data_IF_006888236105
#
_entry.id   IF_006888236105
#
_cell.length_a   1.000
_cell.length_b   1.000
_cell.length_c   1.000
_cell.angle_alpha   90.00
_cell.angle_beta   90.00
_cell.angle_gamma   90.00
#
_symmetry.space_group_name_H-M   'P 1'
#
loop_
_entity.id
_entity.type
_entity.pdbx_description
1 polymer ?
#
# COMPACT_ATOMS: atom_id res chain seq x y z
N UNK A 1 -2.11 -15.90 -23.63
CA UNK A 1 -3.01 -15.90 -23.24
C UNK A 1 -2.73 -15.07 -21.87
N UNK A 2 -3.66 -14.11 -21.46
CA UNK A 2 -4.10 -12.84 -20.68
C UNK A 2 -3.65 -13.52 -19.49
N UNK A 3 -2.36 -13.35 -18.69
CA UNK A 3 -2.41 -14.14 -17.39
C UNK A 3 -2.82 -13.11 -16.52
N UNK A 4 -3.54 -11.84 -16.24
CA UNK A 4 -4.48 -11.11 -15.55
C UNK A 4 -5.16 -11.73 -14.67
N UNK A 5 -5.32 -11.98 -13.55
CA UNK A 5 -6.34 -12.02 -12.43
C UNK A 5 -7.28 -11.15 -12.07
N UNK A 6 -8.38 -12.04 -12.04
CA UNK A 6 -9.95 -11.47 -12.08
C UNK A 6 -9.63 -11.17 -10.43
N UNK A 7 -10.23 -9.59 -10.34
CA UNK A 7 -10.58 -8.98 -9.06
C UNK A 7 -11.97 -9.44 -8.76
N UNK A 8 -12.29 -10.56 -7.88
CA UNK A 8 -13.86 -10.10 -7.44
C UNK A 8 -13.98 -8.55 -6.34
N UNK A 9 -14.15 -7.56 -6.44
CA UNK A 9 -13.77 -6.38 -5.72
C UNK A 9 -14.46 -6.42 -4.35
N UNK A 10 -13.21 -6.37 -3.69
CA UNK A 10 -13.45 -5.43 -1.96
C UNK A 10 -14.40 -4.67 -2.14
N UNK A 11 -15.00 -4.85 -1.09
CA UNK A 11 -16.08 -4.15 -0.69
C UNK A 11 -15.24 -2.64 -0.11
N UNK A 12 -15.28 -1.58 -0.84
CA UNK A 12 -14.56 -0.68 -0.25
C UNK A 12 -15.27 0.61 -0.14
N UNK A 13 -15.64 1.14 0.74
CA UNK A 13 -16.29 2.70 0.91
C UNK A 13 -16.26 3.80 0.01
N UNK A 14 -17.05 4.16 -0.38
CA UNK A 14 -17.06 5.71 -1.50
C UNK A 14 -15.60 6.62 -1.36
N UNK A 15 -15.18 6.86 -0.43
CA UNK A 15 -13.86 7.58 0.60
C UNK A 15 -12.52 6.22 -0.38
N UNK A 16 -12.81 5.45 0.01
CA UNK A 16 -11.84 4.40 -0.37
C UNK A 16 -11.94 4.23 -1.56
N UNK A 17 -12.85 4.14 -2.58
CA UNK A 17 -12.96 3.94 -4.20
C UNK A 17 -12.87 4.93 -4.85
N UNK A 18 -12.84 6.40 -4.20
CA UNK A 18 -12.06 7.95 -4.61
C UNK A 18 -10.91 7.64 -4.63
N UNK A 19 -9.97 7.41 -3.56
CA UNK A 19 -8.40 6.69 -4.22
C UNK A 19 -7.87 5.98 -4.35
N UNK A 20 -8.89 4.99 -4.60
CA UNK A 20 -8.52 3.67 -5.39
C UNK A 20 -8.53 4.05 -7.03
N UNK A 21 -9.49 4.77 -7.40
CA UNK A 21 -9.50 5.02 -8.53
C UNK A 21 -9.03 6.17 -9.41
N UNK A 22 -7.83 7.13 -8.56
CA UNK A 22 -7.39 7.84 -8.62
C UNK A 22 -5.75 7.16 -9.22
N UNK A 23 -5.49 7.58 -10.55
CA UNK A 23 -4.53 7.15 -11.36
C UNK A 23 -3.18 7.94 -11.04
N UNK A 24 -3.01 8.95 -10.04
CA UNK A 24 -1.78 9.15 -9.74
C UNK A 24 -0.93 8.23 -9.55
N UNK A 25 0.85 8.83 -9.76
CA UNK A 25 1.62 7.83 -9.58
C UNK A 25 2.11 7.42 -8.46
N UNK A 26 1.87 8.75 -7.23
CA UNK A 26 2.32 8.88 -6.17
C UNK A 26 1.19 9.15 -5.23
N UNK A 27 0.40 8.25 -4.50
CA UNK A 27 -0.69 8.78 -3.31
C UNK A 27 -0.53 8.85 -1.63
N UNK A 28 -1.10 10.12 -1.26
CA UNK A 28 -0.77 10.51 0.10
C UNK A 28 -2.18 10.64 0.65
N UNK A 29 -2.13 9.94 1.99
CA UNK A 29 -3.47 9.42 2.30
C UNK A 29 -3.62 9.80 3.66
N UNK A 30 -3.71 10.93 4.47
CA UNK A 30 -3.69 10.93 5.54
C UNK A 30 -5.10 10.97 6.60
N UNK A 31 -5.07 9.56 7.01
CA UNK A 31 -6.36 9.02 7.12
C UNK A 31 -6.81 8.69 8.62
N UNK A 32 -7.95 8.95 9.48
CA UNK A 32 -8.25 9.09 10.40
C UNK A 32 -8.28 7.16 10.98
N UNK A 33 -7.87 7.28 12.57
CA UNK A 33 -7.82 5.51 13.18
C UNK A 33 -9.51 4.83 12.53
N UNK A 34 -9.16 3.47 12.45
CA UNK A 34 -10.89 3.03 11.74
C UNK A 34 -11.14 3.44 10.57
N UNK A 35 -10.60 4.04 9.96
CA UNK A 35 -10.75 4.75 8.59
C UNK A 35 -10.41 3.33 7.30
N UNK A 36 -10.25 1.87 7.94
CA UNK A 36 -9.95 1.31 7.23
C UNK A 36 -8.62 0.98 5.94
N UNK A 37 -7.71 1.81 7.12
CA UNK A 37 -6.20 1.82 5.94
C UNK A 37 -6.15 0.45 5.13
N UNK A 38 -5.89 -0.50 6.44
CA UNK A 38 -5.18 -2.11 6.02
C UNK A 38 -6.40 -2.47 4.82
N UNK A 39 -7.75 -2.06 4.70
CA UNK A 39 -8.37 -2.64 3.93
C UNK A 39 -8.18 -2.36 2.14
N UNK A 40 -7.86 -0.87 2.41
CA UNK A 40 -7.33 -0.30 1.12
C UNK A 40 -6.04 -0.33 0.78
N UNK A 41 -5.38 -0.98 1.55
CA UNK A 41 -3.69 -1.09 0.93
C UNK A 41 -4.02 -2.75 0.63
N UNK A 42 -4.58 -3.58 0.76
CA UNK A 42 -4.71 -4.56 0.59
C UNK A 42 -5.34 -4.58 -0.82
N UNK A 43 -6.38 -4.01 -1.23
CA UNK A 43 -6.95 -4.05 -2.56
C UNK A 43 -6.27 -3.34 -3.14
N UNK A 44 -5.23 -2.10 -2.51
CA UNK A 44 -4.38 -1.46 -4.04
C UNK A 44 -3.12 -2.67 -4.19
N UNK A 45 -2.78 -3.42 -3.62
CA UNK A 45 -1.66 -4.89 -3.56
C UNK A 45 -2.06 -5.67 -4.28
N UNK A 46 -3.39 -5.88 -4.38
CA UNK A 46 -4.45 -6.73 -5.40
C UNK A 46 -4.13 -6.33 -6.65
N UNK A 47 -4.96 -5.10 -6.83
CA UNK A 47 -5.34 -4.38 -7.89
C UNK A 47 -3.63 -4.06 -8.57
N UNK A 48 -2.50 -3.98 -8.14
CA UNK A 48 -1.22 -4.17 -9.16
C UNK A 48 -0.97 -5.44 -9.08
N UNK A 49 -0.83 -6.30 -8.08
CA UNK A 49 -0.35 -7.73 -8.33
C UNK A 49 -1.03 -8.65 -9.15
N UNK A 50 -2.38 -7.91 -10.08
CA UNK A 50 -3.15 -8.97 -10.75
C UNK A 50 -2.88 -9.08 -12.03
N UNK A 51 -1.83 -8.12 -12.84
CA UNK A 51 -0.89 -8.03 -13.80
C UNK A 51 0.07 -9.36 -13.56
N UNK A 52 0.90 -9.88 -14.75
CA UNK A 52 1.27 -11.11 -14.69
C UNK A 52 3.24 -10.40 -13.93
N UNK A 53 3.67 -11.54 -13.22
CA UNK A 53 4.96 -10.45 -12.93
C UNK A 53 5.17 -9.57 -12.52
N UNK A 54 4.11 -9.10 -12.00
CA UNK A 54 4.66 -7.40 -10.85
C UNK A 54 5.05 -8.11 -9.75
N UNK A 55 6.17 -7.15 -8.85
CA UNK A 55 6.46 -7.23 -7.58
C UNK A 55 6.40 -5.82 -6.47
N UNK A 56 5.37 -6.91 -5.84
CA UNK A 56 4.62 -5.36 -4.75
C UNK A 56 5.22 -5.20 -3.60
N UNK A 57 5.07 -4.57 -2.42
CA UNK A 57 5.89 -4.34 -1.56
C UNK A 57 5.02 -3.61 -0.23
N UNK A 58 4.98 -4.36 0.68
CA UNK A 58 4.30 -3.29 2.20
C UNK A 58 4.99 -3.38 2.97
N UNK A 59 5.38 -2.46 3.43
CA UNK A 59 6.76 -1.80 4.50
C UNK A 59 5.68 -1.13 5.74
N UNK A 60 5.72 -1.29 6.95
CA UNK A 60 5.87 -0.81 8.26
C UNK A 60 6.73 -0.30 8.79
N UNK A 61 6.94 0.19 9.98
CA UNK A 61 7.46 0.77 10.73
C UNK A 61 8.84 -0.91 11.03
N UNK A 62 8.18 -1.41 11.90
CA UNK A 62 8.64 -2.51 12.22
C UNK A 62 8.17 -4.07 12.02
N UNK A 63 8.99 -5.16 11.79
CA UNK A 63 8.42 -6.56 11.27
C UNK A 63 7.22 -7.04 12.43
N UNK A 64 7.60 -6.64 13.26
CA UNK A 64 5.99 -7.28 13.97
C UNK A 64 4.69 -6.56 13.90
N UNK A 65 4.73 -5.04 13.68
CA UNK A 65 3.28 -4.50 13.10
C UNK A 65 3.32 -4.78 11.62
N UNK A 66 4.17 -5.22 10.40
CA UNK A 66 3.90 -5.48 9.34
C UNK A 66 3.07 -6.74 9.33
N UNK A 67 3.75 -7.77 10.41
CA UNK A 67 2.70 -8.87 9.96
C UNK A 67 1.88 -8.68 10.81
N UNK A 68 1.37 -8.37 11.92
CA UNK A 68 0.48 -8.20 13.29
C UNK A 68 -0.61 -7.38 12.43
N UNK A 69 -0.42 -6.08 11.26
CA UNK A 69 -1.16 -5.30 10.76
C UNK A 69 -1.88 -6.13 9.40
N UNK A 70 -1.26 -6.54 8.12
CA UNK A 70 -1.39 -6.67 7.04
C UNK A 70 -1.61 -8.12 6.75
N UNK A 71 -0.35 -9.31 7.42
CA UNK A 71 -0.07 -10.53 7.03
C UNK A 71 -1.19 -11.35 6.95
N UNK A 72 -1.67 -11.86 7.45
CA UNK A 72 -3.15 -12.87 7.57
C UNK A 72 -4.35 -12.37 6.87
N UNK A 73 -4.69 -10.92 7.13
CA UNK A 73 -6.06 -10.44 6.13
C UNK A 73 -5.16 -9.95 4.56
N UNK A 74 -4.44 -9.98 4.06
CA UNK A 74 -4.16 -10.30 2.89
C UNK A 74 -4.03 -11.60 2.46
N UNK A 75 -3.61 -12.73 3.43
CA UNK A 75 -3.93 -14.43 2.88
C UNK A 75 -5.03 -14.82 2.69
N UNK A 76 -5.84 -14.02 3.61
CA UNK A 76 -7.54 -14.23 4.11
C UNK A 76 -8.14 -14.05 2.75
N UNK A 77 -7.76 -12.66 1.83
CA UNK A 77 -8.37 -12.17 0.91
C UNK A 77 -7.59 -12.66 -0.40
N UNK A 78 -6.30 -13.44 -0.57
CA UNK A 78 -6.11 -13.85 -1.72
C UNK A 78 -6.54 -15.03 -2.05
N UNK A 79 -6.45 -16.08 -0.84
CA UNK A 79 -6.76 -17.51 -0.95
C UNK A 79 -8.40 -17.16 -1.29
N UNK A 80 -9.36 -16.71 -0.67
CA UNK A 80 -10.74 -16.12 -0.92
C UNK A 80 -10.79 -16.33 -2.81
N UNK A 81 -10.03 -15.73 -3.45
CA UNK A 81 -10.08 -15.85 -5.17
C UNK A 81 -8.90 -16.10 -5.87
N UNK A 82 -8.49 -17.12 -5.22
CA UNK A 82 -7.56 -18.70 -5.26
C UNK A 82 -6.18 -18.11 -6.22
N UNK A 83 -5.82 -16.88 -5.73
CA UNK A 83 -4.71 -16.15 -6.25
C UNK A 83 -3.68 -17.11 -5.67
N UNK A 84 -3.15 -17.33 -4.71
CA UNK A 84 -1.85 -17.94 -3.80
C UNK A 84 -1.18 -19.06 -5.01
N UNK A 85 -0.11 -18.98 -5.23
CA UNK A 85 0.61 -20.48 -5.30
C UNK A 85 1.05 -20.81 -4.43
N UNK A 86 1.90 -19.89 -3.56
CA UNK A 86 3.27 -20.59 -2.40
C UNK A 86 3.03 -19.35 -1.63
N UNK A 87 3.28 -19.86 -0.67
CA UNK A 87 3.76 -18.45 1.06
C UNK A 87 4.79 -18.94 1.42
N UNK A 88 5.36 -18.36 1.64
CA UNK A 88 6.85 -18.38 2.67
C UNK A 88 6.78 -17.23 3.95
N UNK A 89 5.93 -18.31 4.95
CA UNK A 89 5.45 -17.51 6.22
C UNK A 89 7.18 -16.90 6.87
N UNK A 90 8.43 -17.30 6.55
CA UNK A 90 9.27 -16.59 7.51
C UNK A 90 10.06 -15.47 6.75
N UNK A 91 9.43 -15.30 5.59
CA UNK A 91 10.30 -14.05 4.60
C UNK A 91 8.91 -13.15 4.17
N UNK A 92 7.96 -14.09 5.01
CA UNK A 92 5.84 -12.95 4.31
C UNK A 92 5.89 -12.48 3.51
N UNK A 93 6.40 -13.38 2.45
CA UNK A 93 6.14 -13.13 0.68
C UNK A 93 5.06 -14.47 0.12
N UNK A 94 3.98 -13.62 -0.62
CA UNK A 94 3.41 -14.61 -1.31
C UNK A 94 3.91 -14.47 -2.71
N UNK A 95 3.65 -15.85 -3.33
CA UNK A 95 4.20 -15.84 -4.94
C UNK A 95 1.94 -16.18 -5.27
N UNK A 96 2.17 -15.76 -6.19
CA UNK A 96 0.40 -15.86 -7.06
C UNK A 96 1.03 -16.61 -8.40
N UNK A 97 0.01 -16.92 -8.77
CA UNK A 97 -0.18 -18.02 -9.94
C UNK A 97 0.19 -17.53 -11.15
N UNK A 98 -0.35 -16.23 -11.18
CA UNK A 98 0.74 -15.24 -12.28
C UNK A 98 1.89 -14.77 -12.33
N UNK A 99 2.31 -15.31 -11.47
CA UNK A 99 4.39 -15.14 -11.10
C UNK A 99 4.44 -14.08 -10.75
N UNK A 100 3.25 -12.84 -10.17
CA UNK A 100 3.18 -11.96 -9.76
C UNK A 100 3.77 -12.01 -7.81
N UNK A 101 4.69 -11.28 -7.17
CA UNK A 101 5.02 -11.47 -5.78
C UNK A 101 4.77 -10.07 -5.11
N UNK A 102 4.30 -10.70 -3.91
CA UNK A 102 4.08 -9.90 -2.60
C UNK A 102 4.80 -9.89 -1.19
N UNK A 103 5.46 -8.80 -1.22
CA UNK A 103 6.31 -8.81 0.04
C UNK A 103 5.86 -8.12 1.19
N UNK A 104 6.18 -8.28 2.45
CA UNK A 104 5.53 -7.68 2.95
C UNK A 104 7.07 -7.44 4.25
N UNK A 105 7.55 -6.14 4.49
CA UNK A 105 9.21 -5.86 4.86
C UNK A 105 8.60 -4.79 6.35
N UNK A 106 9.87 -4.72 6.89
CA UNK A 106 9.74 -3.78 7.56
C UNK A 106 11.07 -2.45 6.98
N UNK A 107 10.67 -1.32 7.81
CA UNK A 107 11.63 -0.45 7.82
C UNK A 107 13.02 -0.44 8.23
N UNK A 108 13.20 -1.24 9.51
CA UNK A 108 14.08 -1.73 10.11
C UNK A 108 15.62 -1.96 9.81
N UNK A 109 15.40 -2.92 8.51
CA UNK A 109 16.59 -2.76 7.58
C UNK A 109 16.52 -2.32 6.56
N UNK A 110 16.95 -1.47 6.26
CA UNK A 110 16.40 -0.50 5.11
C UNK A 110 17.32 -1.55 3.81
N UNK A 111 18.57 -1.81 4.31
CA UNK A 111 19.78 -2.26 3.55
C UNK A 111 18.93 -3.67 2.43
N UNK A 112 18.64 -4.27 3.22
CA UNK A 112 17.64 -5.38 2.84
C UNK A 112 16.49 -5.58 1.54
N UNK A 113 15.91 -3.76 1.61
CA UNK A 113 15.12 -3.31 0.73
C UNK A 113 15.97 -2.81 -0.76
N UNK A 114 16.78 -3.08 -0.78
CA UNK A 114 17.94 -2.67 -1.78
C UNK A 114 18.29 -3.54 -2.25
N UNK A 115 18.33 -2.89 -4.03
CA UNK A 115 18.11 -4.21 -4.95
C UNK A 115 17.13 -4.82 -5.61
N UNK A 116 16.09 -4.96 -5.42
CA UNK A 116 14.37 -5.17 -5.89
C UNK A 116 13.61 -4.27 -6.43
N UNK A 117 13.46 -4.65 -7.79
CA UNK A 117 12.73 -3.51 -8.11
C UNK A 117 11.12 -3.85 -8.25
N UNK A 118 10.77 -3.00 -7.60
CA UNK A 118 9.32 -2.72 -7.57
C UNK A 118 8.19 -2.22 -8.59
N UNK A 119 6.92 -2.34 -8.44
CA UNK A 119 6.05 -1.67 -9.64
C UNK A 119 4.74 -1.11 -8.64
N UNK A 120 4.76 -1.40 -7.48
CA UNK A 120 4.44 -0.67 -6.25
C UNK A 120 4.41 -1.29 -4.54
N UNK A 121 4.23 0.41 -4.07
CA UNK A 121 4.77 -0.09 -3.03
C UNK A 121 3.34 0.72 -2.21
N UNK A 122 3.37 0.03 -0.69
CA UNK A 122 2.42 0.27 0.42
C UNK A 122 3.51 0.85 1.67
N UNK A 123 3.47 2.45 2.00
CA UNK A 123 4.05 2.65 2.81
C UNK A 123 3.19 2.98 4.29
N UNK A 124 2.68 2.24 5.43
CA UNK A 124 2.08 1.95 6.42
C UNK A 124 2.36 2.78 7.33
N UNK A 125 1.84 3.66 8.10
CA UNK A 125 2.08 4.37 9.57
C UNK A 125 3.29 5.09 8.60
N UNK A 126 3.39 5.76 7.63
CA UNK A 126 4.30 6.51 7.04
C UNK A 126 5.10 7.52 8.11
N UNK A 127 4.58 8.52 9.01
CA UNK A 127 4.79 9.23 10.03
C UNK A 127 5.99 8.69 10.62
N UNK A 128 5.83 7.35 10.95
CA UNK A 128 6.78 6.77 12.16
C UNK A 128 8.11 5.90 11.28
N UNK A 129 7.65 6.12 9.73
CA UNK A 129 9.21 5.76 8.96
C UNK A 129 9.96 6.56 8.90
N UNK A 130 11.68 6.19 9.00
CA UNK A 130 12.86 7.57 8.91
C UNK A 130 12.56 7.54 6.88
N UNK A 131 12.54 9.09 6.71
CA UNK A 131 12.11 9.43 5.75
C UNK A 131 13.01 8.72 4.69
N UNK A 132 14.22 8.61 5.13
CA UNK A 132 15.55 8.14 3.80
C UNK A 132 15.05 6.60 3.52
N UNK A 133 14.64 6.22 4.46
CA UNK A 133 13.87 4.46 3.57
C UNK A 133 13.24 4.93 2.17
N UNK A 134 12.25 6.18 1.94
CA UNK A 134 11.72 6.04 0.99
C UNK A 134 12.77 7.16 0.13
N UNK A 135 13.15 8.17 0.29
CA UNK A 135 14.22 9.00 -0.50
C UNK A 135 15.22 8.55 -1.17
N UNK A 136 15.74 7.27 -0.72
CA UNK A 136 17.53 6.60 -0.66
C UNK A 136 17.35 5.41 -1.28
N UNK A 137 16.41 4.61 -0.62
CA UNK A 137 16.20 3.26 -0.74
C UNK A 137 15.04 2.82 -1.52
N UNK A 138 13.63 3.17 -1.37
CA UNK A 138 12.75 2.81 -2.08
C UNK A 138 12.31 3.37 -3.22
N UNK A 139 12.44 4.87 -3.42
CA UNK A 139 11.67 5.60 -4.16
C UNK A 139 12.91 5.01 -5.61
N UNK A 140 14.13 4.98 -5.40
CA UNK A 140 14.94 4.30 -6.85
C UNK A 140 14.82 3.23 -7.10
N UNK A 141 14.00 2.35 -6.30
CA UNK A 141 13.66 0.73 -6.52
C UNK A 141 12.27 0.85 -7.77
N UNK A 142 11.30 1.89 -7.78
CA UNK A 142 10.29 1.89 -9.00
C UNK A 142 11.01 3.37 -10.23
N UNK A 143 12.07 3.47 -10.38
CA UNK A 143 12.28 4.05 -11.62
C UNK A 143 12.50 3.10 -12.48
N UNK A 144 13.09 2.01 -12.78
CA UNK A 144 12.98 1.12 -13.82
C UNK A 144 11.52 0.75 -14.24
N UNK A 145 10.44 0.65 -13.28
CA UNK A 145 9.17 0.19 -13.64
C UNK A 145 8.35 0.98 -13.83
N UNK A 146 8.48 2.49 -13.41
CA UNK A 146 7.75 3.74 -13.64
C UNK A 146 6.78 3.01 -12.28
N UNK A 147 6.82 2.57 -11.25
CA UNK A 147 5.91 1.83 -10.45
C UNK A 147 5.55 2.96 -9.70
N UNK A 148 4.66 2.59 -8.65
CA UNK A 148 3.58 3.57 -8.05
C UNK A 148 3.90 3.47 -6.33
N UNK A 149 3.72 4.72 -5.67
CA UNK A 149 3.44 4.31 -4.26
C UNK A 149 2.38 4.99 -3.77
N UNK A 150 1.74 4.37 -2.54
CA UNK A 150 0.97 4.81 -1.63
C UNK A 150 1.52 4.70 -0.50
N UNK A 151 1.46 5.88 0.05
CA UNK A 151 1.76 6.43 1.39
C UNK A 151 0.36 6.78 2.35
N UNK A 152 0.26 5.77 3.80
CA UNK A 152 -0.76 6.03 4.16
C UNK A 152 -0.54 5.63 5.74
N UNK A 153 -1.07 6.55 6.55
CA UNK A 153 -1.00 6.42 8.11
C UNK A 153 -2.12 7.28 8.68
N UNK A 154 -1.88 7.27 9.83
CA UNK A 154 -2.58 8.57 10.43
C UNK A 154 -2.17 9.75 10.87
N UNK A 155 -2.54 10.94 11.06
CA UNK A 155 -1.45 12.61 11.19
C UNK A 155 -1.06 12.03 12.09
N UNK A 156 0.27 12.96 12.64
CA UNK A 156 1.31 12.37 13.70
C UNK A 156 1.65 14.17 13.99
N UNK A 157 0.95 15.47 13.82
CA UNK A 157 1.73 16.18 14.01
C UNK A 157 2.44 16.95 12.59
N UNK A 158 2.98 17.91 12.67
CA UNK A 158 4.25 18.01 11.37
C UNK A 158 5.47 17.38 11.64
N UNK A 159 5.25 16.67 10.20
CA UNK A 159 6.56 15.70 10.03
C UNK A 159 6.63 15.69 8.20
N UNK A 160 7.02 14.66 8.53
CA UNK A 160 7.48 14.27 7.22
C UNK A 160 6.74 13.81 5.77
N UNK A 161 5.47 13.05 6.30
CA UNK A 161 4.58 12.72 6.21
C UNK A 161 3.53 14.02 5.73
N UNK A 162 3.81 14.87 6.72
CA UNK A 162 2.63 16.02 6.95
C UNK A 162 3.52 17.10 5.61
N UNK A 163 4.28 17.24 5.55
CA UNK A 163 4.91 17.71 4.48
C UNK A 163 5.26 16.86 2.91
N UNK A 164 5.02 15.81 2.82
CA UNK A 164 4.29 14.94 2.07
C UNK A 164 3.09 15.14 1.79
N UNK A 165 2.18 15.14 2.34
CA UNK A 165 0.89 15.49 2.24
C UNK A 165 0.48 16.94 1.83
N UNK A 166 1.39 18.29 2.14
CA UNK A 166 1.10 19.13 1.72
C UNK A 166 1.87 19.38 0.44
N UNK A 167 2.68 18.76 -0.31
CA UNK A 167 3.67 19.17 -1.32
C UNK A 167 3.07 18.44 -2.70
N UNK A 168 2.21 16.74 -2.08
CA UNK A 168 1.77 16.04 -2.91
C UNK A 168 0.61 16.78 -4.00
N UNK A 169 -0.15 17.62 -3.44
CA UNK A 169 -1.03 18.56 -4.04
C UNK A 169 -0.72 19.48 -5.21
N UNK A 170 0.51 19.63 -4.87
CA UNK A 170 1.39 20.68 -6.10
C UNK A 170 1.61 20.34 -7.07
N UNK A 171 2.24 18.64 -6.90
CA UNK A 171 3.33 17.66 -7.86
C UNK A 171 2.09 17.35 -8.96
N UNK A 172 2.50 17.07 -10.74
CA UNK A 172 1.17 16.74 -11.45
C UNK A 172 1.54 15.21 -11.43
N UNK A 173 2.28 14.42 -10.72
CA UNK A 173 2.19 13.00 -10.45
C UNK A 173 1.77 12.20 -9.52
N UNK A 174 1.52 13.36 -8.38
CA UNK A 174 0.70 12.91 -6.74
C UNK A 174 -0.59 13.51 -6.64
N UNK A 175 -0.77 13.05 -6.06
CA UNK A 175 -2.27 13.20 -4.96
C UNK A 175 -2.19 13.34 -3.81
N UNK A 176 -3.39 13.79 -3.30
CA UNK A 176 -2.89 13.81 -1.57
C UNK A 176 -4.84 13.69 -1.04
N UNK A 177 -4.84 12.65 0.18
CA UNK A 177 -6.04 12.71 0.39
C UNK A 177 -5.95 12.86 2.16
N UNK A 178 -7.51 13.33 2.80
CA UNK A 178 -7.38 13.41 4.18
C UNK A 178 -8.39 12.95 4.47
N UNK A 179 -8.77 12.16 5.34
CA UNK A 179 -10.23 11.88 5.67
C UNK A 179 -10.06 11.58 7.34
N UNK A 180 -11.25 11.89 8.05
CA UNK A 180 -11.60 11.81 9.37
C UNK A 180 -11.98 10.06 9.40
N UNK A 181 -11.74 9.90 10.79
CA UNK A 181 -12.67 8.49 11.39
C UNK A 181 -14.26 8.77 11.07
N UNK A 182 -14.39 9.81 10.97
CA UNK A 182 -15.94 9.97 10.61
C UNK A 182 -16.95 9.56 9.17
N UNK A 183 -15.37 9.89 8.46
CA UNK A 183 -15.68 9.94 7.04
C UNK A 183 -15.55 8.04 6.34
N UNK A 184 -15.33 7.26 7.42
CA UNK A 184 -14.85 6.27 7.10
C UNK A 184 -15.75 5.01 6.20
N UNK A 185 -17.60 5.31 6.52
CA UNK A 185 -18.34 4.53 6.61
C UNK A 185 -19.51 5.63 5.31
N UNK A 186 -19.14 6.46 5.23
CA UNK A 186 -19.95 7.62 4.09
C UNK A 186 -21.07 7.78 5.36
N UNK A 187 -21.19 7.39 6.46
CA UNK A 187 -22.68 7.97 7.15
C UNK A 187 -22.65 9.34 7.60
N UNK A 188 -23.54 10.02 6.16
CA UNK A 188 -23.84 11.37 7.34
C UNK A 188 -25.05 11.12 8.23
N UNK A 189 -24.65 10.99 9.34
CA UNK A 189 -25.88 11.57 10.53
C UNK A 189 -26.25 12.86 10.16
N UNK A 190 -27.96 12.51 9.26
CA UNK A 190 -28.74 13.46 9.05
C UNK A 190 -28.88 13.33 10.95
N UNK A 191 -28.57 15.11 11.06
CA UNK A 191 -29.29 15.87 12.06
C UNK A 191 -31.27 15.73 11.42
#
# INVERSE_FOLDING_TARGET
MDQRLDVQAMILSKPQQIVSNDQARFRVCAMGRRWGKSMLSINEMAKFARYPNQRVLYIANTYRQAKQVIWDELKTQLYAVNWIEKVNESDLQIQLVNGSKIFVRSAENREALRGTKYDFIVMDECADINPDTWFTVLRPTLSDTGGHALFIGSPKGRNWFYDLHVQAGAQKDWSSYQYTTLEADGFHQKK
#
